data_IF_125248452724
#
_entry.id   IF_125248452724
#
_cell.length_a   1.000
_cell.length_b   1.000
_cell.length_c   1.000
_cell.angle_alpha   90.00
_cell.angle_beta   90.00
_cell.angle_gamma   90.00
#
_symmetry.space_group_name_H-M   'P 1'
#
loop_
_entity.id
_entity.type
_entity.pdbx_description
1 polymer ?
#
# COMPACT_ATOMS: atom_id res chain seq x y z
N UNK A 1 19.21 -61.28 65.41
CA UNK A 1 19.52 -59.85 66.60
C UNK A 1 20.19 -58.98 65.56
N UNK A 2 21.19 -59.78 65.31
CA UNK A 2 22.69 -58.71 64.40
C UNK A 2 21.88 -58.45 63.07
N UNK A 3 21.46 -59.02 62.28
CA UNK A 3 20.40 -58.24 61.45
C UNK A 3 19.84 -57.07 60.90
N UNK A 4 19.15 -56.74 62.02
CA UNK A 4 18.35 -55.57 62.54
C UNK A 4 19.71 -54.38 62.55
N UNK A 5 20.27 -54.61 63.40
CA UNK A 5 21.55 -53.70 64.02
C UNK A 5 22.38 -53.15 62.37
N UNK A 6 22.70 -54.16 61.83
CA UNK A 6 23.20 -54.00 60.83
C UNK A 6 22.75 -52.78 59.60
N UNK A 7 21.00 -53.48 59.35
CA UNK A 7 20.23 -52.54 58.41
C UNK A 7 20.18 -51.07 59.38
N UNK A 8 20.22 -51.14 60.57
CA UNK A 8 20.02 -49.84 61.18
C UNK A 8 21.33 -48.46 60.66
N UNK A 9 22.29 -49.30 60.81
CA UNK A 9 23.97 -49.08 60.83
C UNK A 9 23.53 -48.70 59.19
N UNK A 10 23.64 -49.18 58.52
CA UNK A 10 23.16 -48.52 57.00
C UNK A 10 22.12 -47.43 56.71
N UNK A 11 21.07 -47.72 57.52
CA UNK A 11 20.20 -46.73 57.17
C UNK A 11 20.57 -45.10 58.07
N UNK A 12 21.56 -45.15 59.20
CA UNK A 12 21.88 -43.61 59.25
C UNK A 12 22.88 -43.74 58.33
N UNK A 13 23.71 -44.28 57.60
CA UNK A 13 24.86 -43.97 57.01
C UNK A 13 24.32 -43.35 55.64
N UNK A 14 23.21 -44.06 55.11
CA UNK A 14 22.48 -43.48 54.06
C UNK A 14 21.96 -42.01 54.49
N UNK A 15 21.23 -42.02 55.34
CA UNK A 15 20.82 -40.31 55.93
C UNK A 15 21.84 -39.33 55.86
N UNK A 16 23.12 -39.95 56.56
CA UNK A 16 23.82 -38.74 56.52
C UNK A 16 24.33 -38.72 55.48
N UNK A 17 24.65 -39.48 54.57
CA UNK A 17 24.94 -39.43 52.89
C UNK A 17 24.07 -38.42 52.36
N UNK A 18 22.87 -39.06 52.21
CA UNK A 18 21.69 -37.91 51.65
C UNK A 18 22.02 -36.88 52.39
N UNK A 19 22.06 -36.29 53.60
CA UNK A 19 22.10 -34.95 54.42
C UNK A 19 22.96 -34.18 53.51
N UNK A 20 24.16 -34.73 53.54
CA UNK A 20 25.42 -34.19 53.24
C UNK A 20 25.70 -33.97 51.61
N UNK A 21 24.66 -34.72 50.88
CA UNK A 21 24.14 -34.48 49.40
C UNK A 21 23.67 -33.12 49.06
N UNK A 22 22.16 -33.37 49.93
CA UNK A 22 21.36 -32.04 50.33
C UNK A 22 22.09 -30.93 50.66
N UNK A 23 23.24 -30.63 51.07
CA UNK A 23 23.63 -29.42 51.53
C UNK A 23 24.69 -29.33 50.25
N UNK A 24 25.01 -30.41 49.59
CA UNK A 24 25.52 -29.84 48.15
C UNK A 24 25.22 -29.53 46.73
N UNK A 25 23.83 -30.02 47.23
CA UNK A 25 22.82 -29.15 46.16
C UNK A 25 22.01 -28.03 45.89
N UNK A 26 22.18 -27.10 46.94
CA UNK A 26 22.17 -25.85 47.10
C UNK A 26 23.51 -24.80 46.61
N UNK A 27 22.47 -24.55 45.17
CA UNK A 27 23.93 -23.81 44.90
C UNK A 27 24.21 -22.67 45.82
N UNK A 28 25.33 -22.46 45.81
CA UNK A 28 26.12 -21.61 46.70
C UNK A 28 26.13 -20.26 45.86
N UNK A 29 25.32 -18.93 46.32
CA UNK A 29 25.30 -17.35 45.45
C UNK A 29 26.99 -17.12 45.06
N UNK A 30 27.05 -16.55 43.56
CA UNK A 30 28.09 -16.70 43.20
C UNK A 30 28.96 -15.84 43.84
N UNK A 31 30.45 -15.87 44.09
CA UNK A 31 30.93 -14.60 44.94
C UNK A 31 31.42 -13.48 43.93
N UNK A 32 30.24 -12.18 44.36
CA UNK A 32 30.55 -11.13 43.64
C UNK A 32 28.93 -10.22 43.54
N UNK A 33 27.71 -10.76 43.44
CA UNK A 33 26.28 -10.35 43.69
C UNK A 33 26.00 -10.50 44.48
N UNK A 34 25.42 -9.50 45.11
CA UNK A 34 24.43 -8.96 46.21
C UNK A 34 22.92 -9.84 45.97
N UNK A 35 22.45 -10.54 46.72
CA UNK A 35 21.17 -10.79 46.36
C UNK A 35 19.97 -9.45 45.88
N UNK A 36 20.45 -8.64 46.27
CA UNK A 36 20.05 -7.11 46.27
C UNK A 36 20.11 -6.66 45.00
N UNK A 37 21.48 -6.59 44.68
CA UNK A 37 22.03 -6.30 42.57
C UNK A 37 21.27 -7.38 41.70
N UNK A 38 21.24 -8.45 41.97
CA UNK A 38 20.68 -9.39 41.47
C UNK A 38 18.67 -9.48 41.11
N UNK A 39 18.00 -9.13 42.46
CA UNK A 39 16.87 -8.32 42.19
C UNK A 39 16.50 -7.10 41.28
N UNK A 40 17.79 -5.93 41.70
CA UNK A 40 17.48 -4.91 40.73
C UNK A 40 17.67 -5.11 39.48
N UNK A 41 18.46 -5.58 38.78
CA UNK A 41 19.27 -6.34 37.49
C UNK A 41 17.54 -7.09 36.91
N UNK A 42 17.21 -7.70 37.85
CA UNK A 42 16.35 -8.41 37.46
C UNK A 42 14.64 -7.52 37.26
N UNK A 43 14.30 -6.63 37.94
CA UNK A 43 13.38 -5.55 37.84
C UNK A 43 13.66 -4.44 36.65
N UNK A 44 15.31 -4.30 36.59
CA UNK A 44 15.14 -3.18 35.10
C UNK A 44 15.29 -4.59 33.84
N UNK A 45 15.45 -5.48 33.88
CA UNK A 45 15.23 -6.47 32.83
C UNK A 45 13.75 -6.83 32.25
N UNK A 46 12.92 -6.84 33.14
CA UNK A 46 11.32 -6.80 33.66
C UNK A 46 10.96 -4.99 32.77
N UNK A 47 11.24 -4.14 33.51
CA UNK A 47 10.95 -2.87 33.17
C UNK A 47 11.54 -2.74 31.37
N UNK A 48 12.35 -3.41 30.87
CA UNK A 48 12.89 -2.87 29.59
C UNK A 48 12.38 -4.08 28.94
N UNK A 49 11.64 -5.44 29.12
CA UNK A 49 11.19 -6.25 28.30
C UNK A 49 9.03 -5.80 28.30
N UNK A 50 8.89 -5.03 29.22
CA UNK A 50 7.45 -4.21 29.56
C UNK A 50 7.66 -3.27 28.19
N UNK A 51 8.96 -2.69 28.01
CA UNK A 51 8.66 -1.26 27.06
C UNK A 51 9.06 -1.88 25.69
N UNK A 52 10.03 -3.17 25.51
CA UNK A 52 9.75 -4.01 24.37
C UNK A 52 8.84 -4.25 23.93
N UNK A 53 7.53 -4.97 24.47
CA UNK A 53 6.62 -5.44 24.14
C UNK A 53 5.58 -4.43 23.68
N UNK A 54 5.44 -3.20 24.33
CA UNK A 54 4.49 -2.71 23.90
C UNK A 54 4.77 -1.55 22.62
N UNK A 55 6.71 -1.69 22.46
CA UNK A 55 6.35 -0.74 20.89
C UNK A 55 6.48 -2.31 19.93
N UNK A 56 6.62 -3.28 20.22
CA UNK A 56 6.47 -4.66 19.25
C UNK A 56 4.35 -4.50 19.33
N UNK A 57 4.04 -4.09 20.06
CA UNK A 57 2.53 -4.22 19.59
C UNK A 57 2.13 -2.77 19.19
N UNK A 58 2.92 -1.95 19.23
CA UNK A 58 2.66 -0.49 18.24
C UNK A 58 3.17 -0.83 17.15
N UNK A 59 4.09 -1.30 16.81
CA UNK A 59 4.69 -1.82 15.36
C UNK A 59 3.47 -2.69 14.77
N UNK A 60 3.20 -3.79 15.24
CA UNK A 60 2.40 -4.74 14.91
C UNK A 60 1.28 -3.85 14.21
N UNK A 61 0.31 -3.05 15.58
CA UNK A 61 -0.81 -2.15 14.79
C UNK A 61 -0.23 -1.40 13.90
N UNK A 62 0.30 -0.58 13.37
CA UNK A 62 0.95 0.12 12.26
C UNK A 62 1.09 -0.35 11.38
N UNK A 63 1.52 -2.13 11.17
CA UNK A 63 1.50 -2.76 10.14
C UNK A 63 0.43 -3.47 9.46
N UNK A 64 -0.15 -3.59 10.40
CA UNK A 64 -1.87 -3.64 10.49
C UNK A 64 -2.44 -2.72 9.85
N UNK A 65 -2.38 -1.74 9.88
CA UNK A 65 -2.94 -0.37 9.60
C UNK A 65 -2.58 -0.25 8.07
N UNK A 66 -1.13 -0.49 7.86
CA UNK A 66 -0.62 -0.18 6.32
C UNK A 66 -1.16 -1.72 6.19
N UNK A 67 -1.31 -2.21 5.48
CA UNK A 67 -2.18 -3.57 5.18
C UNK A 67 -3.30 -3.56 4.93
N UNK A 68 -3.99 -2.94 5.66
CA UNK A 68 -5.36 -2.36 5.22
C UNK A 68 -5.71 -1.56 4.48
N UNK A 69 -4.48 -0.39 4.72
CA UNK A 69 -4.32 0.98 3.55
C UNK A 69 -4.24 0.50 2.50
N UNK A 70 -3.09 -0.79 2.38
CA UNK A 70 -2.81 -1.31 1.23
C UNK A 70 -3.76 -2.30 0.53
N UNK A 71 -4.46 -3.08 0.96
CA UNK A 71 -5.63 -3.59 0.83
C UNK A 71 -6.69 -2.94 0.06
N UNK A 72 -7.15 -1.68 0.85
CA UNK A 72 -8.20 -0.71 0.53
C UNK A 72 -7.76 -0.15 -1.07
N UNK A 73 -6.39 0.59 -1.13
CA UNK A 73 -5.69 1.39 -2.17
C UNK A 73 -5.70 -0.05 -3.25
N UNK A 74 -5.86 -1.09 -3.11
CA UNK A 74 -6.00 -1.99 -4.26
C UNK A 74 -7.38 -2.89 -4.41
N UNK A 75 -8.08 -2.48 -3.85
CA UNK A 75 -9.47 -3.17 -3.67
C UNK A 75 -10.81 -1.83 -3.94
N UNK A 76 -10.09 -0.35 -4.36
CA UNK A 76 -10.90 0.98 -4.96
C UNK A 76 -10.91 0.27 -6.09
N UNK A 77 -11.98 0.55 -7.11
CA UNK A 77 -12.22 -0.03 -8.26
C UNK A 77 -10.95 0.61 -9.34
N UNK A 78 -10.07 0.28 -9.43
CA UNK A 78 -9.38 0.30 -10.97
C UNK A 78 -9.99 -0.58 -11.92
N UNK A 79 -10.77 -0.34 -12.56
CA UNK A 79 -10.98 -0.31 -13.63
C UNK A 79 -9.74 -0.74 -14.57
N UNK A 80 -9.00 -2.41 -15.34
CA UNK A 80 -7.98 -2.81 -15.28
C UNK A 80 -7.24 -1.21 -15.76
N UNK A 81 -6.41 -1.12 -15.53
CA UNK A 81 -5.16 0.06 -16.32
C UNK A 81 -5.43 -0.43 -17.92
N UNK A 82 -5.63 -1.30 -18.41
CA UNK A 82 -6.11 -1.52 -19.72
C UNK A 82 -7.44 -0.95 -20.23
N UNK A 83 -8.35 -1.45 -19.51
CA UNK A 83 -9.80 -0.60 -19.75
C UNK A 83 -9.59 0.30 -19.55
N UNK A 84 -9.06 1.39 -18.93
CA UNK A 84 -9.56 2.84 -18.42
C UNK A 84 -8.59 3.67 -20.33
N UNK A 85 -7.00 3.00 -20.21
CA UNK A 85 -6.87 3.21 -21.76
C UNK A 85 -7.87 2.76 -22.80
N UNK A 86 -7.92 2.07 -23.19
CA UNK A 86 -9.31 1.60 -23.97
C UNK A 86 -10.63 2.27 -24.06
N UNK A 87 -11.30 2.95 -22.95
CA UNK A 87 -12.34 3.70 -23.08
C UNK A 87 -11.70 4.90 -23.21
N UNK A 88 -10.50 5.51 -22.85
CA UNK A 88 -9.81 7.06 -22.67
C UNK A 88 -9.81 6.89 -24.34
N UNK A 89 -9.26 5.94 -25.06
CA UNK A 89 -9.27 6.04 -26.78
C UNK A 89 -10.48 5.75 -27.30
N UNK A 90 -11.69 4.86 -26.84
CA UNK A 90 -12.80 5.42 -27.37
C UNK A 90 -13.56 6.86 -27.39
N UNK A 91 -13.38 7.09 -25.97
CA UNK A 91 -13.57 9.13 -26.27
C UNK A 91 -12.79 9.46 -27.26
N UNK A 92 -11.60 9.61 -27.50
CA UNK A 92 -10.77 10.39 -27.92
C UNK A 92 -11.10 9.99 -29.61
N UNK A 93 -11.43 9.08 -29.66
CA UNK A 93 -12.10 8.69 -31.34
C UNK A 93 -13.24 9.30 -31.69
N UNK A 94 -14.31 9.41 -30.75
CA UNK A 94 -15.32 9.93 -30.86
C UNK A 94 -15.60 11.97 -30.79
N UNK A 95 -14.70 12.30 -29.71
CA UNK A 95 -14.35 13.23 -29.67
C UNK A 95 -13.61 13.89 -31.02
N UNK A 96 -12.64 13.26 -31.91
CA UNK A 96 -12.04 13.65 -33.35
C UNK A 96 -12.85 13.45 -34.16
N UNK A 97 -13.84 12.45 -34.37
CA UNK A 97 -15.23 12.14 -35.41
C UNK A 97 -16.12 13.36 -35.06
N UNK A 98 -16.30 13.94 -34.00
CA UNK A 98 -16.79 15.26 -33.75
C UNK A 98 -16.28 16.21 -34.31
N UNK A 99 -14.84 16.71 -33.75
CA UNK A 99 -14.40 17.85 -34.55
C UNK A 99 -14.19 17.74 -35.85
N UNK A 100 -14.06 16.55 -36.67
CA UNK A 100 -13.98 16.47 -37.67
C UNK A 100 -15.71 16.79 -38.54
N UNK A 101 -16.45 16.35 -38.10
CA UNK A 101 -18.10 16.56 -38.36
C UNK A 101 -18.07 17.53 -38.26
N UNK A 102 -17.98 18.91 -37.33
CA UNK A 102 -17.77 20.48 -37.08
C UNK A 102 -16.83 21.09 -37.81
N UNK A 103 -15.70 20.43 -38.11
CA UNK A 103 -15.02 21.59 -38.95
C UNK A 103 -15.49 21.46 -40.17
N UNK A 104 -15.95 20.25 -41.03
CA UNK A 104 -16.59 19.98 -42.16
C UNK A 104 -18.07 20.89 -42.50
N UNK A 105 -18.86 21.17 -41.41
CA UNK A 105 -19.84 22.18 -41.48
C UNK A 105 -19.21 23.97 -41.39
N UNK A 106 -18.48 23.81 -40.32
CA UNK A 106 -17.77 25.62 -40.56
C UNK A 106 -17.20 26.02 -41.86
N UNK A 107 -16.63 24.99 -42.42
CA UNK A 107 -16.13 24.95 -43.64
C UNK A 107 -17.06 25.65 -44.80
N UNK A 108 -18.20 24.78 -44.64
CA UNK A 108 -19.16 24.64 -45.70
C UNK A 108 -20.14 26.17 -45.55
N UNK A 109 -20.28 26.71 -44.17
CA UNK A 109 -20.74 27.57 -43.96
C UNK A 109 -19.83 28.94 -44.06
N UNK A 110 -18.27 28.65 -43.93
CA UNK A 110 -17.45 30.15 -44.40
C UNK A 110 -16.92 29.85 -46.00
N UNK A 111 -17.77 28.42 -46.72
CA UNK A 111 -18.09 29.05 -48.09
C UNK A 111 -19.60 29.66 -48.29
N UNK A 112 -20.51 29.57 -48.17
CA UNK A 112 -21.54 30.29 -47.72
C UNK A 112 -21.67 32.13 -47.85
N UNK A 113 -20.76 32.18 -46.88
CA UNK A 113 -20.65 33.24 -46.28
C UNK A 113 -19.86 34.28 -47.86
N UNK A 114 -18.36 33.47 -48.11
CA UNK A 114 -17.54 33.78 -49.34
C UNK A 114 -18.85 33.60 -50.67
N UNK A 115 -19.28 33.07 -50.85
CA UNK A 115 -20.54 33.62 -51.73
C UNK A 115 -21.49 34.50 -51.71
N UNK A 116 -22.06 34.61 -50.43
CA UNK A 116 -22.76 35.89 -50.40
C UNK A 116 -22.22 37.50 -50.65
N UNK A 117 -20.30 37.51 -50.19
CA UNK A 117 -20.01 38.39 -50.40
C UNK A 117 -20.65 39.83 -49.97
N UNK A 118 -20.42 39.02 -48.43
CA UNK A 118 -20.59 40.39 -47.42
C UNK A 118 -22.33 40.78 -47.53
N UNK A 119 -23.10 40.14 -48.32
CA UNK A 119 -24.61 40.26 -48.15
C UNK A 119 -25.44 39.05 -47.66
N UNK A 120 -24.74 38.43 -46.63
CA UNK A 120 -25.51 37.02 -45.85
C UNK A 120 -26.62 38.08 -44.83
N UNK A 121 -27.64 37.09 -45.25
CA UNK A 121 -28.58 37.19 -44.22
C UNK A 121 -28.29 37.12 -42.68
N UNK A 122 -28.78 37.68 -41.38
CA UNK A 122 -28.57 37.49 -40.18
C UNK A 122 -28.72 36.49 -40.14
N UNK A 123 -29.39 35.45 -40.35
CA UNK A 123 -29.60 34.12 -40.55
C UNK A 123 -28.52 33.10 -40.43
N UNK A 124 -28.14 33.37 -41.83
CA UNK A 124 -26.48 32.72 -42.17
C UNK A 124 -25.42 33.00 -41.08
N UNK A 125 -25.36 34.63 -40.80
CA UNK A 125 -24.74 34.98 -39.98
C UNK A 125 -24.45 34.20 -38.92
N UNK A 126 -25.49 34.84 -38.07
CA UNK A 126 -25.88 33.68 -36.49
C UNK A 126 -25.34 32.30 -36.79
N UNK A 127 -25.79 31.70 -37.99
CA UNK A 127 -25.55 30.12 -38.07
C UNK A 127 -23.80 29.60 -38.23
N UNK A 128 -23.43 30.94 -39.01
CA UNK A 128 -21.96 30.74 -38.63
C UNK A 128 -21.08 31.02 -37.66
N UNK A 129 -21.65 31.81 -36.92
CA UNK A 129 -21.62 31.98 -35.49
C UNK A 129 -21.71 30.92 -34.45
N UNK A 130 -22.30 30.04 -34.81
CA UNK A 130 -22.73 28.88 -33.71
C UNK A 130 -22.11 28.26 -34.36
N UNK A 131 -21.57 27.74 -35.64
CA UNK A 131 -21.11 26.96 -36.06
C UNK A 131 -19.29 26.54 -35.82
N UNK A 132 -18.78 28.18 -35.46
CA UNK A 132 -17.44 28.62 -34.95
C UNK A 132 -17.41 28.26 -33.01
N UNK A 133 -18.39 28.71 -32.79
CA UNK A 133 -18.54 28.27 -31.46
C UNK A 133 -18.43 26.55 -31.09
N UNK A 134 -19.28 26.24 -31.89
CA UNK A 134 -19.29 24.56 -31.77
C UNK A 134 -17.89 23.81 -32.16
N UNK A 135 -16.81 24.43 -33.23
CA UNK A 135 -15.91 24.10 -33.80
C UNK A 135 -14.53 24.15 -32.94
N UNK A 136 -14.95 25.23 -31.63
CA UNK A 136 -14.08 25.78 -30.28
C UNK A 136 -14.44 25.07 -29.50
N UNK A 137 -15.73 24.94 -28.99
CA UNK A 137 -16.24 23.62 -28.36
C UNK A 137 -15.66 22.38 -28.14
N UNK A 138 -15.81 21.84 -30.11
CA UNK A 138 -15.27 20.34 -30.40
C UNK A 138 -13.68 20.30 -30.31
N UNK A 139 -13.06 21.31 -30.53
CA UNK A 139 -11.39 21.28 -30.43
C UNK A 139 -11.21 21.50 -29.25
N UNK A 140 -11.86 22.09 -27.88
CA UNK A 140 -11.02 21.89 -26.51
C UNK A 140 -11.72 20.24 -25.60
N UNK A 141 -12.87 19.81 -26.19
CA UNK A 141 -12.93 18.69 -25.92
C UNK A 141 -12.08 17.47 -26.90
N UNK A 142 -11.68 17.75 -28.07
CA UNK A 142 -10.58 17.00 -28.57
C UNK A 142 -9.17 16.96 -27.95
N UNK A 143 -8.70 17.69 -27.28
CA UNK A 143 -7.38 18.02 -26.56
C UNK A 143 -7.91 17.46 -24.80
N UNK A 144 -8.54 17.95 -24.56
CA UNK A 144 -9.05 17.13 -23.22
C UNK A 144 -9.64 15.33 -23.40
N UNK A 145 -9.90 15.04 -24.40
CA UNK A 145 -9.72 13.15 -24.46
C UNK A 145 -8.38 12.92 -24.79
N UNK A 146 -7.78 13.65 -25.88
CA UNK A 146 -6.44 13.69 -25.54
C UNK A 146 -5.32 13.24 -24.61
N UNK A 147 -5.89 14.37 -23.57
CA UNK A 147 -4.86 14.70 -22.21
C UNK A 147 -5.56 13.32 -21.58
N UNK A 148 -6.87 12.88 -21.38
CA UNK A 148 -7.28 12.01 -20.63
C UNK A 148 -6.55 10.84 -20.96
N UNK A 149 -6.62 10.36 -22.30
CA UNK A 149 -6.02 9.50 -22.79
C UNK A 149 -4.53 9.16 -22.74
N UNK A 150 -3.69 10.40 -22.16
CA UNK A 150 -2.53 10.38 -22.16
C UNK A 150 -2.25 9.88 -20.62
N UNK A 151 -3.30 10.91 -19.80
CA UNK A 151 -3.43 10.24 -18.20
C UNK A 151 -3.03 8.91 -18.48
N UNK A 152 -4.64 7.95 -18.92
CA UNK A 152 -4.63 6.98 -18.88
C UNK A 152 -3.57 5.88 -18.58
N UNK A 153 -2.77 6.28 -20.41
CA UNK A 153 -1.76 5.55 -20.57
C UNK A 153 -0.62 5.70 -19.58
N UNK A 154 -0.23 6.77 -19.10
CA UNK A 154 0.96 7.08 -17.68
C UNK A 154 0.39 6.40 -16.60
N UNK A 155 -1.01 6.19 -16.04
CA UNK A 155 -1.76 5.32 -15.16
C UNK A 155 -1.25 4.18 -15.34
N UNK A 156 -1.84 3.72 -16.40
CA UNK A 156 -1.27 2.11 -16.74
C UNK A 156 -0.07 1.97 -16.78
N UNK A 157 1.28 2.43 -16.55
CA UNK A 157 2.34 2.46 -16.71
C UNK A 157 3.09 2.57 -15.57
N UNK A 158 2.79 3.24 -14.54
CA UNK A 158 2.73 3.42 -12.87
C UNK A 158 1.81 2.47 -12.53
N UNK A 159 1.13 1.81 -12.63
CA UNK A 159 0.08 0.76 -12.08
C UNK A 159 0.98 -0.67 -12.23
N UNK A 160 1.96 -1.15 -13.37
CA UNK A 160 2.38 -2.25 -13.91
C UNK A 160 3.83 -2.41 -12.49
N UNK A 161 3.32 -3.51 -11.90
CA UNK A 161 4.18 -3.97 -10.83
C UNK A 161 5.41 -4.51 -11.75
N UNK A 162 6.80 -3.61 -11.00
CA UNK A 162 7.83 -4.03 -11.71
C UNK A 162 8.27 -6.04 -11.70
N UNK A 163 8.69 -6.32 -12.86
CA UNK A 163 8.88 -7.91 -13.05
C UNK A 163 9.83 -7.95 -11.81
N UNK A 164 9.44 -8.90 -11.19
CA UNK A 164 10.12 -9.59 -9.52
C UNK A 164 11.42 -10.10 -10.56
N UNK A 165 12.51 -9.00 -9.93
CA UNK A 165 13.50 -9.43 -10.45
C UNK A 165 13.93 -10.87 -9.67
N UNK A 166 14.04 -12.08 -10.50
CA UNK A 166 14.19 -13.56 -9.96
C UNK A 166 14.95 -13.46 -9.13
N UNK A 167 15.16 -13.45 -7.82
CA UNK A 167 16.55 -13.87 -6.81
C UNK A 167 17.42 -14.12 -7.40
N UNK A 168 18.95 -13.61 -7.12
CA UNK A 168 20.11 -14.26 -6.70
C UNK A 168 19.89 -15.67 -5.96
N UNK A 169 20.16 -16.69 -6.27
CA UNK A 169 20.24 -18.12 -5.60
C UNK A 169 21.12 -18.72 -6.13
#
# INVERSE_FOLDING_TARGET
>A
MSNLEELQGRILAAMDRIGSGLEGLVPAPAPGESPEELKQLLEDERTANAQLEERVKALHRRQEALEAELVEARAAPAAGPREDVTRAMADMEEAVSRLRAVNTRLRENNRLLREAKGGADSDVLNESMAAELDALRADHAAAGAEAETILAALGALVDEPAPATEGEA
#
